data_IF_358140340435
#
_entry.id   IF_358140340435
#
_cell.length_a   1.000
_cell.length_b   1.000
_cell.length_c   1.000
_cell.angle_alpha   90.00
_cell.angle_beta   90.00
_cell.angle_gamma   90.00
#
_symmetry.space_group_name_H-M   'P 1'
#
loop_
_entity.id
_entity.type
_entity.pdbx_description
1 polymer ?
#
# COMPACT_ATOMS: atom_id res chain seq x y z
N UNK A 1 13.36 -3.30 -1.82
CA UNK A 1 12.72 -3.97 -2.74
C UNK A 1 13.90 -4.94 -3.46
N UNK A 2 13.75 -5.70 -4.09
CA UNK A 2 14.52 -6.37 -4.66
C UNK A 2 13.92 -6.08 -6.21
N UNK A 3 15.55 -6.36 -6.83
CA UNK A 3 15.94 -6.15 -8.41
C UNK A 3 14.31 -6.40 -9.60
N UNK A 4 14.18 -7.65 -9.09
CA UNK A 4 13.22 -8.42 -9.88
C UNK A 4 11.53 -8.11 -9.67
N UNK A 5 10.94 -7.39 -8.49
CA UNK A 5 9.77 -6.67 -7.94
C UNK A 5 10.04 -5.62 -8.73
N UNK A 6 10.52 -4.82 -8.97
CA UNK A 6 11.14 -3.23 -9.87
C UNK A 6 10.94 -3.74 -11.01
N UNK A 7 11.73 -4.98 -11.89
CA UNK A 7 11.70 -5.13 -13.21
C UNK A 7 10.19 -5.80 -13.64
N UNK A 8 9.18 -6.36 -12.63
CA UNK A 8 8.15 -7.21 -12.83
C UNK A 8 6.82 -5.39 -12.98
N UNK A 9 7.36 -4.71 -12.31
CA UNK A 9 6.64 -3.36 -12.29
C UNK A 9 6.47 -2.84 -13.34
N UNK A 10 7.90 -2.26 -13.83
CA UNK A 10 7.98 -1.80 -14.89
C UNK A 10 7.87 -2.52 -16.53
N UNK A 11 7.64 -3.59 -16.34
CA UNK A 11 6.93 -4.42 -17.33
C UNK A 11 5.04 -4.35 -17.24
N UNK A 12 5.02 -4.19 -16.21
CA UNK A 12 3.59 -4.04 -15.75
C UNK A 12 2.96 -2.66 -16.37
N UNK A 13 4.10 -2.01 -15.82
CA UNK A 13 3.52 -0.21 -16.56
C UNK A 13 3.76 0.14 -18.08
N UNK A 14 4.54 -0.70 -18.60
CA UNK A 14 4.71 -0.99 -20.06
C UNK A 14 3.70 -1.22 -20.79
N UNK A 15 2.76 -2.20 -20.15
CA UNK A 15 1.44 -2.56 -20.75
C UNK A 15 0.65 -1.56 -21.47
N UNK A 16 0.41 -0.67 -20.22
CA UNK A 16 -0.85 0.45 -20.50
C UNK A 16 -0.02 1.63 -20.63
N UNK A 17 0.84 2.13 -20.31
CA UNK A 17 1.71 3.75 -20.66
C UNK A 17 3.62 3.20 -20.57
N UNK A 18 3.62 3.21 -21.58
CA UNK A 18 5.09 3.23 -22.02
C UNK A 18 6.10 4.00 -21.84
N UNK A 19 5.49 5.47 -21.79
CA UNK A 19 6.27 6.80 -20.85
C UNK A 19 6.46 6.72 -19.91
N UNK A 20 5.68 6.16 -19.20
CA UNK A 20 5.53 5.94 -17.36
C UNK A 20 6.17 5.08 -17.11
N UNK A 21 6.31 3.95 -17.83
CA UNK A 21 7.35 2.47 -17.75
C UNK A 21 9.04 3.65 -17.41
N UNK A 22 9.26 4.42 -18.42
CA UNK A 22 10.51 4.49 -18.04
C UNK A 22 10.41 5.41 -16.58
N UNK A 23 10.14 6.11 -15.93
CA UNK A 23 9.66 6.66 -14.59
C UNK A 23 10.06 5.80 -13.89
N UNK A 24 8.73 4.64 -13.84
CA UNK A 24 8.89 3.15 -13.25
C UNK A 24 10.81 2.29 -13.24
N UNK A 25 11.42 2.90 -13.64
CA UNK A 25 12.54 2.45 -13.75
C UNK A 25 13.51 2.67 -12.50
N UNK A 26 12.92 3.79 -11.75
CA UNK A 26 13.32 4.44 -10.87
C UNK A 26 12.62 3.84 -9.19
N UNK A 27 11.81 2.75 -9.33
CA UNK A 27 10.63 2.62 -8.64
C UNK A 27 11.61 1.73 -7.36
N UNK A 28 10.72 2.34 -6.62
CA UNK A 28 11.32 1.69 -4.69
C UNK A 28 10.80 1.10 -3.76
N UNK A 29 9.62 1.91 -3.80
CA UNK A 29 8.82 1.15 -2.62
C UNK A 29 7.18 1.82 -2.95
N UNK A 30 6.00 0.72 -2.76
CA UNK A 30 4.56 1.53 -2.60
C UNK A 30 4.14 1.76 -1.41
N UNK A 31 3.00 2.97 -1.23
CA UNK A 31 2.74 3.00 0.08
C UNK A 31 1.01 2.67 -0.06
N UNK A 32 0.03 1.97 0.50
CA UNK A 32 -0.90 1.87 0.67
C UNK A 32 -1.97 2.08 2.26
N UNK A 33 -3.04 2.89 1.78
CA UNK A 33 -3.77 3.24 2.27
C UNK A 33 -5.21 2.87 2.78
N UNK A 34 -5.20 1.77 3.73
CA UNK A 34 -6.28 0.97 3.80
C UNK A 34 -7.10 1.60 4.96
N UNK A 35 -8.73 1.31 4.99
CA UNK A 35 -9.92 1.89 6.01
C UNK A 35 -9.54 0.26 6.61
N UNK A 36 -9.99 0.48 7.91
CA UNK A 36 -10.18 -1.09 8.67
C UNK A 36 -11.57 -0.73 9.53
N UNK A 37 -12.59 -1.72 9.62
CA UNK A 37 -13.40 -1.82 10.37
C UNK A 37 -13.34 -2.66 11.19
N UNK A 38 -13.02 -2.11 12.47
CA UNK A 38 -12.17 -2.86 13.64
C UNK A 38 -13.86 -4.33 14.40
N UNK A 39 -14.93 -3.48 14.16
CA UNK A 39 -16.24 -4.45 14.55
C UNK A 39 -16.39 -5.45 13.40
N UNK A 40 -16.13 -5.13 12.35
CA UNK A 40 -17.27 -6.22 11.55
C UNK A 40 -15.70 -7.05 10.70
N UNK A 41 -14.70 -6.78 11.55
CA UNK A 41 -13.27 -7.47 10.70
C UNK A 41 -13.26 -7.49 9.10
N UNK A 42 -13.40 -6.06 8.68
CA UNK A 42 -13.59 -5.70 7.35
C UNK A 42 -11.81 -4.75 6.73
N UNK A 43 -11.88 -4.48 5.55
CA UNK A 43 -10.96 -3.79 4.99
C UNK A 43 -11.52 -3.21 3.32
N UNK A 44 -10.49 -2.01 3.43
CA UNK A 44 -11.25 -1.47 2.37
C UNK A 44 -9.67 -0.49 1.69
N UNK A 45 -8.78 -1.02 0.62
CA UNK A 45 -8.27 -0.03 0.01
C UNK A 45 -8.22 1.25 -0.61
N UNK A 46 -8.44 2.11 -0.32
CA UNK A 46 -8.75 3.37 -0.61
C UNK A 46 -7.32 4.12 -1.46
N UNK A 47 -6.40 4.30 -1.15
CA UNK A 47 -5.29 4.73 -1.95
C UNK A 47 -3.62 3.84 -2.36
N UNK A 48 -3.30 4.13 -3.19
CA UNK A 48 -1.36 3.38 -3.01
C UNK A 48 -0.71 4.39 -4.03
N UNK A 49 0.12 4.97 -3.94
CA UNK A 49 1.42 5.75 -4.10
C UNK A 49 2.66 4.84 -4.39
N UNK A 50 2.97 4.94 -5.81
CA UNK A 50 4.33 4.53 -6.12
C UNK A 50 5.19 5.59 -5.99
N UNK A 51 6.45 5.01 -4.87
CA UNK A 51 7.49 6.23 -4.63
C UNK A 51 8.98 5.69 -5.47
N UNK A 52 10.30 6.19 -5.72
CA UNK A 52 11.50 6.00 -5.52
C UNK A 52 12.33 6.22 -4.39
N UNK A 53 13.34 6.02 -4.50
CA UNK A 53 14.29 5.91 -3.49
C UNK A 53 14.43 7.08 -2.74
N UNK A 54 14.08 8.10 -3.54
CA UNK A 54 13.66 9.86 -2.67
C UNK A 54 12.90 9.99 -2.65
N UNK A 55 11.73 9.23 -2.27
CA UNK A 55 10.79 9.45 -1.98
C UNK A 55 9.79 10.43 -2.33
N UNK A 56 10.24 10.61 -3.90
CA UNK A 56 9.62 10.95 -5.10
C UNK A 56 8.09 10.63 -5.70
N UNK A 57 6.98 11.09 -5.93
CA UNK A 57 6.04 9.73 -6.34
C UNK A 57 6.18 9.78 -7.57
N UNK A 58 6.24 8.58 -8.03
CA UNK A 58 5.94 8.35 -9.16
C UNK A 58 4.73 8.22 -10.13
N UNK A 59 3.62 7.41 -9.08
CA UNK A 59 2.30 7.54 -9.55
C UNK A 59 1.29 7.54 -8.25
N UNK A 60 0.06 7.82 -8.31
CA UNK A 60 -0.99 7.86 -7.11
C UNK A 60 -2.18 7.42 -7.67
N UNK A 61 -2.59 6.46 -7.30
CA UNK A 61 -4.14 5.66 -7.77
C UNK A 61 -4.69 5.79 -6.48
N UNK A 62 -6.29 6.45 -6.54
CA UNK A 62 -7.37 6.80 -5.50
C UNK A 62 -8.05 6.02 -5.92
N UNK A 63 -9.02 4.84 -5.44
CA UNK A 63 -10.24 4.27 -5.83
C UNK A 63 -11.28 4.76 -5.59
N UNK A 64 -11.84 5.33 -6.43
CA UNK A 64 -13.31 5.76 -6.63
C UNK A 64 -14.45 4.87 -6.00
N UNK A 65 -14.73 3.85 -6.49
CA UNK A 65 -15.74 2.66 -5.91
C UNK A 65 -14.45 1.44 -5.29
N UNK A 66 -14.02 1.56 -4.15
CA UNK A 66 -13.55 0.17 -3.47
C UNK A 66 -14.57 -0.22 -2.75
N UNK A 67 -14.82 -2.04 -2.81
CA UNK A 67 -15.31 -2.08 -1.50
C UNK A 67 -14.88 -3.08 -0.46
N UNK A 68 -15.65 -2.93 0.89
CA UNK A 68 -15.22 -3.63 1.73
C UNK A 68 -15.25 -4.80 1.61
N UNK A 69 -14.16 -5.59 1.78
CA UNK A 69 -13.32 -7.23 1.91
C UNK A 69 -13.56 -7.71 3.33
N UNK A 70 -13.91 -9.03 3.12
CA UNK A 70 -13.59 -9.68 4.49
C UNK A 70 -11.83 -9.86 4.96
N UNK A 71 -11.49 -9.40 5.64
CA UNK A 71 -9.91 -9.63 6.36
C UNK A 71 -9.49 -11.18 5.78
N UNK A 72 -8.98 -11.68 5.11
CA UNK A 72 -8.16 -12.76 4.69
C UNK A 72 -7.22 -13.25 5.66
N UNK A 73 -7.44 -14.63 6.24
CA UNK A 73 -6.30 -15.13 7.53
C UNK A 73 -4.93 -15.18 6.80
N UNK A 74 -3.93 -14.59 7.86
CA UNK A 74 -2.63 -15.06 7.23
C UNK A 74 -1.99 -13.62 6.85
N UNK A 75 -2.72 -13.11 6.21
CA UNK A 75 -2.15 -11.84 5.29
C UNK A 75 -1.73 -10.84 5.76
N UNK A 76 -1.55 -9.69 4.77
CA UNK A 76 -0.95 -8.40 5.59
C UNK A 76 -2.01 -7.37 6.36
N UNK A 77 -3.14 -7.67 5.57
CA UNK A 77 -4.50 -7.19 6.33
C UNK A 77 -4.72 -7.62 7.63
N UNK A 78 -4.85 -9.12 7.65
CA UNK A 78 -4.64 -9.47 9.09
C UNK A 78 -4.03 -9.01 10.04
N UNK A 79 -2.64 -8.70 9.53
CA UNK A 79 -1.19 -8.24 10.27
C UNK A 79 -1.61 -6.89 10.87
N UNK A 80 -2.28 -6.34 9.97
CA UNK A 80 -2.83 -4.79 10.02
C UNK A 80 -3.67 -4.26 11.12
N UNK A 81 -5.00 -4.85 10.72
CA UNK A 81 -6.33 -5.28 11.88
C UNK A 81 -5.50 -5.82 13.50
N UNK A 82 -4.50 -6.66 13.36
CA UNK A 82 -4.21 -7.13 14.53
C UNK A 82 -4.00 -5.76 15.56
N UNK A 83 -2.79 -5.10 14.43
CA UNK A 83 -2.04 -4.27 15.37
C UNK A 83 -2.59 -2.90 15.58
N UNK A 84 -3.65 -2.55 14.86
CA UNK A 84 -4.63 -1.40 15.04
C UNK A 84 -5.80 -1.87 15.58
N UNK A 85 -6.56 -3.05 15.76
CA UNK A 85 -7.79 -3.07 16.63
C UNK A 85 -7.36 -3.37 18.11
N UNK A 86 -6.35 -4.59 18.00
CA UNK A 86 -6.55 -5.62 19.16
C UNK A 86 -5.12 -5.21 20.05
N UNK A 87 -3.94 -4.79 19.52
CA UNK A 87 -2.93 -4.64 20.34
C UNK A 87 -3.58 -3.20 21.45
N UNK A 88 -3.22 -3.60 22.69
CA UNK A 88 -3.84 -2.11 23.11
C UNK A 88 -2.68 -1.12 23.16
N UNK A 89 -2.81 0.67 22.58
CA UNK A 89 -2.27 1.03 22.43
C UNK A 89 -1.45 1.83 23.06
N UNK A 90 0.02 1.21 22.92
CA UNK A 90 1.03 1.62 24.20
C UNK A 90 0.30 3.03 24.22
N UNK A 91 0.78 3.83 25.37
CA UNK A 91 0.28 5.23 25.19
C UNK A 91 1.97 5.63 24.24
N UNK A 92 1.18 6.07 23.48
CA UNK A 92 2.40 7.18 23.06
C UNK A 92 3.00 8.15 23.65
N UNK A 93 4.40 7.79 24.16
CA UNK A 93 5.44 8.78 24.97
C UNK A 93 5.59 9.92 23.99
N UNK A 94 4.50 10.91 24.24
CA UNK A 94 4.61 12.33 23.39
C UNK A 94 6.19 12.60 23.95
N UNK A 95 7.10 13.26 22.94
CA UNK A 95 8.30 13.42 23.64
C UNK A 95 7.92 14.62 24.06
N UNK A 96 8.55 15.22 25.12
CA UNK A 96 8.59 16.44 25.53
C UNK A 96 9.71 16.78 25.56
#
# INVERSE_FOLDING_TARGET
MTDDTRKKRVEEVKKYDLEKSIKYQNYHHETVLWNIDCKNKRILMEEFIDFDKNGKVLDRYRYNKSEWESIIPNSGGERLYQNACITPQKPSKKKK
#
